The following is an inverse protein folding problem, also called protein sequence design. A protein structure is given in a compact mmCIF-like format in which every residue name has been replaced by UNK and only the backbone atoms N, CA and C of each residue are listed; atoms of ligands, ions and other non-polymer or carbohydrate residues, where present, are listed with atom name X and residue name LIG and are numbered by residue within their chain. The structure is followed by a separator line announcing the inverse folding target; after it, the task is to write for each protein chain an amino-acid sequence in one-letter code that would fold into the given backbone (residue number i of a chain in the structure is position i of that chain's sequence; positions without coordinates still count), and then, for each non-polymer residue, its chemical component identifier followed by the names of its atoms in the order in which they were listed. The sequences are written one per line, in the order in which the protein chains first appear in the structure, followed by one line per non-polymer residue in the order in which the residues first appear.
data_IF_801632826373
#
_entry.id   IF_801632826373
#
_cell.length_a   1.000
_cell.length_b   1.000
_cell.length_c   1.000
_cell.angle_alpha   90.00
_cell.angle_beta   90.00
_cell.angle_gamma   90.00
#
_symmetry.space_group_name_H-M   'P 1'
#
loop_
_entity.id
_entity.type
_entity.pdbx_description
1 polymer ?
#
# COMPACT_ATOMS: atom_id res chain seq x y z
N UNK A 1 42.49 -7.12 -37.06
CA UNK A 1 42.22 -6.45 -36.34
C UNK A 1 40.89 -7.45 -36.04
N UNK A 2 40.72 -8.21 -34.69
CA UNK A 2 39.31 -8.58 -34.53
C UNK A 2 39.66 -9.57 -33.08
N UNK A 3 39.09 -9.03 -32.19
CA UNK A 3 39.47 -9.88 -30.90
C UNK A 3 39.01 -8.96 -29.37
N UNK A 4 37.94 -7.89 -29.94
CA UNK A 4 37.47 -7.33 -28.90
C UNK A 4 35.94 -7.80 -28.27
N UNK A 5 34.91 -8.70 -28.78
CA UNK A 5 33.25 -8.68 -28.90
C UNK A 5 33.22 -9.86 -27.74
N UNK A 6 34.06 -10.96 -27.27
CA UNK A 6 33.83 -11.56 -25.85
C UNK A 6 34.09 -11.63 -24.81
N UNK A 7 34.81 -10.46 -24.49
CA UNK A 7 34.61 -10.28 -23.23
C UNK A 7 33.76 -9.21 -22.63
N UNK A 8 32.90 -8.69 -23.36
CA UNK A 8 31.84 -7.70 -23.01
C UNK A 8 30.36 -8.42 -22.80
N UNK A 9 30.78 -9.98 -23.05
CA UNK A 9 29.27 -10.57 -22.79
C UNK A 9 29.25 -11.42 -21.95
N UNK A 10 30.41 -11.52 -20.87
CA UNK A 10 30.83 -12.44 -19.62
C UNK A 10 30.56 -11.13 -18.58
N UNK A 11 30.89 -9.95 -18.66
CA UNK A 11 30.48 -8.96 -17.55
C UNK A 11 29.02 -8.04 -17.96
N UNK A 12 28.42 -8.80 -19.14
CA UNK A 12 26.66 -8.36 -19.18
C UNK A 12 25.77 -8.79 -18.46
N UNK A 13 26.43 -10.04 -18.05
CA UNK A 13 25.31 -11.28 -17.40
C UNK A 13 25.48 -11.36 -16.07
N UNK A 14 26.72 -10.72 -15.08
CA UNK A 14 26.95 -10.60 -13.74
C UNK A 14 26.12 -9.51 -13.04
N UNK A 15 25.38 -8.83 -13.67
CA UNK A 15 24.93 -7.22 -12.98
C UNK A 15 23.32 -7.41 -12.46
N UNK A 16 22.38 -8.30 -12.48
CA UNK A 16 21.24 -8.62 -12.26
C UNK A 16 20.25 -9.86 -11.55
N UNK A 17 21.20 -9.42 -10.06
CA UNK A 17 20.58 -10.26 -9.12
C UNK A 17 19.80 -9.00 -8.36
N UNK A 18 18.76 -8.70 -8.87
CA UNK A 18 17.57 -7.72 -8.10
C UNK A 18 17.25 -8.24 -6.28
N UNK A 19 18.00 -8.23 -5.68
CA UNK A 19 17.71 -8.68 -4.46
C UNK A 19 16.09 -8.05 -4.06
N UNK A 20 15.04 -8.80 -4.22
CA UNK A 20 13.48 -7.83 -4.11
C UNK A 20 12.93 -8.07 -2.41
N UNK A 21 13.86 -7.14 -1.87
CA UNK A 21 13.89 -7.01 -0.31
C UNK A 21 12.02 -6.52 -0.64
N UNK A 22 11.53 -7.76 -0.52
CA UNK A 22 9.84 -7.58 0.14
C UNK A 22 9.73 -7.09 1.53
N UNK A 23 9.86 -6.26 1.78
CA UNK A 23 9.43 -4.89 3.11
C UNK A 23 7.99 -5.09 3.32
N UNK A 24 7.45 -5.83 4.57
CA UNK A 24 6.71 -6.23 4.84
C UNK A 24 5.60 -4.38 5.17
N UNK A 25 4.45 -4.91 4.68
CA UNK A 25 3.12 -3.56 5.21
C UNK A 25 3.48 -3.21 6.23
N UNK A 26 2.81 -1.94 7.19
CA UNK A 26 2.82 -1.59 8.30
C UNK A 26 1.44 -0.91 7.93
N UNK A 27 0.39 -1.32 8.87
CA UNK A 27 -0.63 -0.56 8.81
C UNK A 27 -1.13 -0.24 10.60
N UNK A 28 -1.81 0.94 10.76
CA UNK A 28 -2.90 0.77 12.31
C UNK A 28 -3.66 -0.38 12.43
N UNK A 29 -3.85 -0.97 13.75
CA UNK A 29 -3.86 -2.09 14.30
C UNK A 29 -4.80 -1.90 15.49
N UNK A 30 -6.27 -1.61 15.70
CA UNK A 30 -7.22 -1.37 16.75
C UNK A 30 -8.41 -1.94 16.04
N UNK A 31 -9.31 -1.74 17.70
CA UNK A 31 -10.91 -1.90 17.36
C UNK A 31 -11.53 -3.48 16.91
N UNK A 32 -10.06 -4.18 18.54
CA UNK A 32 -10.59 -5.53 18.59
C UNK A 32 -11.77 -5.93 19.68
N UNK A 33 -12.54 -7.28 19.58
CA UNK A 33 -13.72 -7.45 20.59
C UNK A 33 -12.98 -7.49 21.79
N UNK A 34 -12.93 -7.10 22.88
CA UNK A 34 -12.72 -7.57 24.18
C UNK A 34 -12.19 -9.05 24.45
N UNK A 35 -11.23 -9.02 24.66
CA UNK A 35 -10.90 -10.90 25.20
C UNK A 35 -12.11 -11.64 26.15
N UNK A 36 -12.84 -10.58 27.28
CA UNK A 36 -13.70 -10.86 27.94
C UNK A 36 -14.94 -11.86 26.65
N UNK A 37 -14.93 -11.27 26.06
CA UNK A 37 -16.15 -12.00 24.85
C UNK A 37 -17.46 -11.67 24.85
N UNK A 38 -17.35 -10.78 25.51
CA UNK A 38 -18.95 -9.68 26.05
C UNK A 38 -19.17 -9.26 24.95
N UNK A 39 -18.88 -9.30 23.86
CA UNK A 39 -19.30 -8.64 22.32
C UNK A 39 -19.15 -7.31 22.28
N UNK A 40 -18.56 -6.46 22.78
CA UNK A 40 -17.86 -5.43 22.98
C UNK A 40 -16.60 -4.98 21.81
N UNK A 41 -16.82 -4.04 21.08
CA UNK A 41 -15.73 -4.10 20.41
C UNK A 41 -15.36 -2.47 21.06
N UNK A 42 -13.91 -2.37 21.41
CA UNK A 42 -13.34 -0.89 21.90
C UNK A 42 -13.16 -0.46 20.22
N UNK A 43 -14.05 1.28 19.82
CA UNK A 43 -14.01 1.55 18.61
C UNK A 43 -12.48 2.20 19.01
N UNK A 44 -11.65 2.32 17.48
CA UNK A 44 -10.53 2.93 17.36
C UNK A 44 -10.95 4.13 16.79
N UNK A 45 -11.62 5.18 17.33
CA UNK A 45 -11.25 6.67 17.15
C UNK A 45 -10.25 7.29 17.44
N UNK A 46 -9.41 7.03 18.57
CA UNK A 46 -8.21 7.39 18.74
C UNK A 46 -6.56 6.20 18.35
N UNK A 47 -6.40 6.37 17.58
CA UNK A 47 -4.54 5.60 17.40
C UNK A 47 -3.42 6.39 17.63
N UNK A 48 -1.90 5.56 17.83
CA UNK A 48 -1.14 6.40 18.06
C UNK A 48 -0.31 5.71 17.19
N UNK A 49 1.06 6.12 17.32
CA UNK A 49 2.25 5.62 16.09
C UNK A 49 2.55 4.81 16.87
N UNK A 50 2.10 3.91 18.45
CA UNK A 50 2.73 2.40 18.55
C UNK A 50 1.06 1.25 17.86
N UNK A 51 0.11 1.83 17.60
CA UNK A 51 -0.67 1.24 16.80
C UNK A 51 0.01 0.68 15.05
N UNK A 52 0.75 1.15 14.74
CA UNK A 52 1.20 1.06 13.49
C UNK A 52 2.00 -0.20 13.73
N UNK A 53 1.68 -1.45 13.38
CA UNK A 53 2.09 -2.79 13.28
C UNK A 53 2.69 -3.05 12.06
N UNK A 54 3.31 -4.18 11.94
CA UNK A 54 4.23 -4.94 10.51
C UNK A 54 2.92 -6.19 10.05
N UNK A 55 2.46 -5.77 9.30
CA UNK A 55 1.42 -6.74 8.72
C UNK A 55 1.99 -8.64 8.73
N UNK A 56 1.32 -9.09 8.30
CA UNK A 56 1.66 -10.68 7.85
C UNK A 56 2.23 -10.68 6.12
N UNK A 57 3.45 -11.23 5.63
CA UNK A 57 3.80 -11.17 4.25
C UNK A 57 3.00 -11.39 3.02
N UNK A 58 1.69 -11.70 3.94
CA UNK A 58 0.84 -12.20 2.35
C UNK A 58 -0.02 -10.95 3.11
N UNK A 59 -0.72 -10.23 3.39
CA UNK A 59 -1.32 -9.30 3.58
C UNK A 59 -0.76 -8.25 2.91
N UNK A 60 -1.72 -7.57 1.68
CA UNK A 60 -1.41 -6.81 0.96
C UNK A 60 -2.26 -5.38 1.27
N UNK A 61 -3.08 -5.01 1.74
CA UNK A 61 -3.86 -3.88 2.40
C UNK A 61 -3.91 -3.51 3.25
N UNK A 62 -3.74 -2.15 3.68
CA UNK A 62 -4.46 -2.22 5.44
C UNK A 62 -5.81 -1.53 4.90
N UNK A 63 -6.64 -1.80 6.11
CA UNK A 63 -8.34 -2.21 5.83
C UNK A 63 -8.25 -1.07 7.19
N UNK A 64 -9.32 -0.55 7.13
CA UNK A 64 -10.60 0.66 7.69
C UNK A 64 -11.75 0.11 7.42
N UNK A 65 -12.61 -0.18 8.40
CA UNK A 65 -13.93 -0.57 8.71
C UNK A 65 -14.64 0.08 9.53
N UNK A 66 -15.79 0.98 8.86
CA UNK A 66 -17.00 1.62 9.73
C UNK A 66 -18.14 1.05 9.59
N UNK A 67 -18.78 0.57 10.63
CA UNK A 67 -19.98 0.56 11.04
C UNK A 67 -20.61 1.23 12.12
N UNK A 68 -21.74 1.55 12.36
CA UNK A 68 -22.53 2.27 12.84
C UNK A 68 -22.02 2.03 14.75
N UNK A 69 -21.15 3.04 15.18
CA UNK A 69 -20.29 3.34 16.34
C UNK A 69 -19.08 2.91 16.65
N UNK A 70 -18.23 1.55 15.62
CA UNK A 70 -17.65 0.75 15.49
C UNK A 70 -16.45 1.63 14.73
N UNK A 71 -15.49 1.66 14.85
CA UNK A 71 -14.12 1.70 13.57
C UNK A 71 -13.11 0.57 14.06
N UNK A 72 -12.89 -0.07 13.00
CA UNK A 72 -11.21 -1.29 12.97
C UNK A 72 -10.31 -1.01 11.96
N UNK A 73 -9.29 -0.69 12.55
CA UNK A 73 -8.16 -0.99 11.15
C UNK A 73 -7.39 -2.32 11.64
N UNK A 74 -7.10 -2.27 10.70
CA UNK A 74 -6.15 -3.47 10.19
C UNK A 74 -5.05 -4.07 9.25
N UNK A 75 -4.57 -5.22 9.06
CA UNK A 75 -3.81 -5.63 7.73
C UNK A 75 -5.40 -6.64 7.44
N UNK A 76 -4.93 -6.75 5.62
CA UNK A 76 -5.93 -7.56 4.95
C UNK A 76 -4.79 -7.94 4.03
N UNK A 77 -5.67 -9.67 3.66
CA UNK A 77 -4.96 -10.12 2.43
C UNK A 77 -5.60 -9.64 1.05
N UNK A 78 -6.85 -9.72 0.85
CA UNK A 78 -7.90 -9.66 -0.04
C UNK A 78 -8.21 -8.52 1.07
N UNK A 79 -8.93 -6.65 0.15
CA UNK A 79 -9.46 -5.86 0.50
C UNK A 79 -10.23 -5.33 -0.71
N UNK A 80 -11.65 -5.58 -0.58
CA UNK A 80 -12.04 -4.19 -1.76
C UNK A 80 -13.07 -3.17 -1.08
N UNK A 81 -12.89 -1.79 -1.43
CA UNK A 81 -13.42 -0.43 -0.77
C UNK A 81 -14.70 -0.97 -1.51
N UNK A 82 -15.66 0.02 -0.46
CA UNK A 82 -17.41 0.07 -1.00
C UNK A 82 -17.92 -0.06 0.34
N UNK A 83 -19.05 -0.11 0.26
CA UNK A 83 -20.12 0.34 1.02
C UNK A 83 -21.49 -1.00 1.01
N UNK A 84 -21.50 -1.58 2.14
CA UNK A 84 -22.07 -3.10 2.08
C UNK A 84 -23.15 -2.94 3.14
N UNK A 85 -24.10 -2.87 2.92
CA UNK A 85 -25.52 -2.48 3.83
C UNK A 85 -25.23 -1.68 4.14
N UNK A 86 -24.84 -1.38 5.49
CA UNK A 86 -24.18 -0.39 6.89
C UNK A 86 -23.07 -0.48 7.10
N UNK A 87 -21.93 -0.96 6.67
CA UNK A 87 -20.37 -0.99 7.03
C UNK A 87 -19.70 -0.46 5.63
N UNK A 88 -18.77 0.38 5.80
CA UNK A 88 -17.66 1.37 5.06
C UNK A 88 -16.63 0.29 5.02
N UNK A 89 -15.93 0.29 3.80
CA UNK A 89 -14.79 -0.76 3.88
C UNK A 89 -13.85 0.13 3.07
N UNK A 90 -12.62 0.13 3.45
CA UNK A 90 -11.28 1.54 3.15
C UNK A 90 -9.82 0.39 2.59
N UNK A 91 -10.05 0.38 2.05
CA UNK A 91 -8.46 -0.40 1.23
C UNK A 91 -7.42 0.63 0.46
N UNK A 92 -6.33 0.77 1.12
CA UNK A 92 -5.01 1.15 0.77
C UNK A 92 -3.66 0.02 0.82
N UNK A 93 -2.57 0.19 0.27
CA UNK A 93 -1.15 -0.58 0.16
C UNK A 93 -0.11 -0.03 0.10
N UNK A 94 -0.15 1.44 1.05
CA UNK A 94 1.01 2.39 1.53
C UNK A 94 1.21 1.57 3.25
N UNK A 95 2.27 2.05 3.66
CA UNK A 95 2.53 2.46 5.01
C UNK A 95 1.24 3.40 5.94
N UNK A 96 0.62 2.98 6.74
CA UNK A 96 -0.56 3.45 7.29
C UNK A 96 -1.32 4.16 6.63
N UNK A 97 -1.74 3.89 5.25
CA UNK A 97 -2.36 4.83 4.87
C UNK A 97 -3.93 4.72 5.13
N UNK A 98 -4.29 3.60 6.11
CA UNK A 98 -5.90 3.49 6.57
C UNK A 98 -6.12 4.65 7.73
N UNK A 99 -5.29 5.44 8.11
CA UNK A 99 -5.85 6.99 8.57
C UNK A 99 -6.69 7.73 8.04
N UNK A 100 -6.32 7.76 6.98
CA UNK A 100 -7.53 8.33 6.07
C UNK A 100 -8.93 8.72 5.90
N UNK A 101 -9.61 9.08 6.07
CA UNK A 101 -11.38 9.43 5.97
C UNK A 101 -11.94 8.86 4.85
N UNK A 102 -11.30 9.08 3.35
CA UNK A 102 -11.74 8.90 2.14
C UNK A 102 -10.40 8.03 1.18
N UNK A 103 -10.78 7.41 0.62
CA UNK A 103 -9.56 7.21 -0.44
C UNK A 103 -9.52 7.93 -1.26
N UNK A 104 -8.24 8.66 -1.44
CA UNK A 104 -7.84 9.15 -2.82
C UNK A 104 -7.21 8.07 -3.81
N UNK A 105 -8.13 8.30 -4.55
CA UNK A 105 -7.81 7.41 -6.10
C UNK A 105 -6.67 7.91 -6.60
N UNK A 106 -5.70 6.99 -6.05
CA UNK A 106 -4.07 7.14 -6.59
C UNK A 106 -4.18 7.17 -8.36
N UNK A 107 -5.13 6.90 -9.10
CA UNK A 107 -4.74 6.59 -10.62
C UNK A 107 -4.58 7.92 -11.12
N UNK A 108 -4.48 9.15 -10.72
CA UNK A 108 -4.55 10.10 -11.62
C UNK A 108 -3.05 11.49 -11.27
N UNK A 109 -2.22 10.67 -10.49
CA UNK A 109 -1.47 11.27 -10.17
C UNK A 109 -0.21 10.97 -11.40
N UNK A 110 0.27 9.39 -11.70
CA UNK A 110 1.04 8.87 -12.67
C UNK A 110 0.74 10.07 -14.44
N UNK A 111 -0.67 9.80 -14.69
CA UNK A 111 -1.30 10.33 -15.48
C UNK A 111 -0.32 11.96 -16.23
N UNK A 112 -0.54 12.50 -15.40
CA UNK A 112 -0.37 13.93 -15.23
C UNK A 112 1.23 13.68 -15.22
N UNK A 113 2.09 13.31 -14.47
CA UNK A 113 3.46 13.21 -14.80
C UNK A 113 4.17 13.00 -16.07
N UNK A 114 3.47 11.64 -16.18
CA UNK A 114 3.89 11.67 -17.59
C UNK A 114 3.48 12.01 -19.27
N UNK A 115 2.56 13.05 -18.89
CA UNK A 115 2.02 13.86 -19.64
C UNK A 115 2.95 15.20 -19.80
N UNK A 116 3.18 15.67 -18.84
CA UNK A 116 4.26 16.57 -18.96
C UNK A 116 5.51 16.66 -19.09
N UNK A 117 5.98 15.42 -18.85
CA UNK A 117 7.59 14.93 -19.53
C UNK A 117 7.46 14.03 -20.92
N UNK A 118 6.64 13.97 -21.36
CA UNK A 118 6.32 13.92 -23.10
C UNK A 118 6.13 15.28 -23.06
N UNK A 119 5.32 16.70 -22.99
CA UNK A 119 5.29 17.81 -23.23
C UNK A 119 6.58 18.80 -23.23
N UNK A 120 7.16 18.55 -22.10
CA UNK A 120 8.50 18.92 -22.50
C UNK A 120 9.59 18.32 -23.13
N UNK A 121 9.77 17.09 -23.46
CA UNK A 121 10.40 16.34 -24.63
C UNK A 121 9.88 17.04 -25.48
N UNK A 122 8.82 17.18 -26.11
CA UNK A 122 8.43 17.07 -27.43
C UNK A 122 9.04 18.82 -27.76
N UNK A 123 9.07 19.57 -26.61
CA UNK A 123 9.61 21.38 -26.69
C UNK A 123 10.75 21.16 -26.74
N UNK A 124 11.49 20.31 -26.43
CA UNK A 124 13.09 20.06 -26.31
C UNK A 124 13.63 19.78 -27.63
N UNK A 125 12.69 19.25 -28.42
CA UNK A 125 13.03 18.48 -30.15
C UNK A 125 12.78 19.19 -30.48
N UNK A 126 12.00 20.46 -30.90
CA UNK A 126 11.50 21.53 -31.62
C UNK A 126 12.38 22.66 -31.65
#
# INVERSE_FOLDING_TARGET
MGGGTWLSLAAQRMLRSIVSMTVALKCYRCGKYTPDGAGSVIPCYAYNQTDLKECHKRDRYCLKYLNEGIVVRDCAYECKAGVHELSEFFCCQEDGCNTASIPLRQEWTVSIVAVFCLVLWMRYLT
#
